data_IF_893552222077
#
_entry.id   IF_893552222077
#
_cell.length_a   1.000
_cell.length_b   1.000
_cell.length_c   1.000
_cell.angle_alpha   90.00
_cell.angle_beta   90.00
_cell.angle_gamma   90.00
#
_symmetry.space_group_name_H-M   'P 1'
#
loop_
_entity.id
_entity.type
_entity.pdbx_description
1 polymer ?
#
# COMPACT_ATOMS: atom_id res chain seq x y z
N UNK A 1 2.50 -13.47 -25.89
CA UNK A 1 1.83 -12.54 -26.25
C UNK A 1 0.52 -12.06 -25.59
N UNK A 2 0.30 -11.44 -24.96
CA UNK A 2 -1.06 -11.36 -24.41
C UNK A 2 -1.15 -11.55 -22.94
N UNK A 3 -0.03 -10.86 -21.90
CA UNK A 3 -0.81 -10.77 -20.60
C UNK A 3 -1.43 -9.35 -19.87
N UNK A 4 -1.41 -8.33 -20.93
CA UNK A 4 -1.66 -7.16 -20.36
C UNK A 4 -2.79 -6.71 -19.44
N UNK A 5 -3.68 -7.71 -19.63
CA UNK A 5 -5.03 -8.03 -18.29
C UNK A 5 -5.20 -8.37 -16.91
N UNK A 6 -3.86 -9.39 -17.18
CA UNK A 6 -3.76 -10.06 -15.77
C UNK A 6 -2.92 -8.92 -14.62
N UNK A 7 -2.09 -8.20 -15.70
CA UNK A 7 -0.76 -7.21 -14.89
C UNK A 7 -1.74 -5.92 -14.05
N UNK A 8 -2.84 -6.07 -15.57
CA UNK A 8 -3.43 -4.40 -15.09
C UNK A 8 -5.02 -4.83 -13.77
N UNK A 9 -5.11 -6.18 -13.88
CA UNK A 9 -5.98 -6.31 -13.05
C UNK A 9 -5.44 -6.83 -11.37
N UNK A 10 -4.16 -7.28 -11.50
CA UNK A 10 -3.09 -7.79 -10.42
C UNK A 10 -3.14 -6.14 -9.56
N UNK A 11 -2.59 -5.19 -10.74
CA UNK A 11 -2.49 -3.74 -10.39
C UNK A 11 -3.88 -2.95 -9.92
N UNK A 12 -4.78 -2.89 -10.15
CA UNK A 12 -6.35 -2.82 -9.77
C UNK A 12 -6.66 -3.30 -8.52
N UNK A 13 -5.72 -4.45 -8.02
CA UNK A 13 -6.26 -5.00 -7.24
C UNK A 13 -5.12 -4.66 -5.42
N UNK A 14 -4.30 -4.32 -6.25
CA UNK A 14 -3.22 -3.96 -5.21
C UNK A 14 -3.90 -2.83 -4.83
N UNK A 15 -3.95 -1.67 -5.41
CA UNK A 15 -4.29 -0.28 -5.16
C UNK A 15 -5.69 -0.07 -4.72
N UNK A 16 -7.11 -1.11 -4.73
CA UNK A 16 -7.59 -1.14 -3.86
C UNK A 16 -7.58 -1.72 -2.27
N UNK A 17 -6.80 -2.81 -1.99
CA UNK A 17 -5.66 -2.84 -0.89
C UNK A 17 -4.91 -1.76 -0.17
N UNK A 18 -4.46 -0.83 -1.31
CA UNK A 18 -3.32 -0.08 -0.12
C UNK A 18 -4.67 0.97 -0.12
N UNK A 19 -6.08 1.56 -0.90
CA UNK A 19 -7.08 2.33 0.03
C UNK A 19 -7.48 2.01 1.39
N UNK A 20 -7.94 0.59 1.01
CA UNK A 20 -8.07 -0.03 2.15
C UNK A 20 -7.28 -0.30 3.29
N UNK A 21 -5.87 -0.39 3.12
CA UNK A 21 -4.87 -0.14 4.32
C UNK A 21 -5.27 1.25 4.88
N UNK A 22 -5.33 2.25 3.98
CA UNK A 22 -5.13 3.91 4.28
C UNK A 22 -6.09 4.23 5.29
N UNK A 23 -7.45 3.43 5.04
CA UNK A 23 -8.51 3.58 6.03
C UNK A 23 -8.72 3.30 7.02
N UNK A 24 -7.78 1.88 7.38
CA UNK A 24 -7.14 0.65 8.65
C UNK A 24 -6.33 2.26 9.37
N UNK A 25 -5.17 2.48 8.69
CA UNK A 25 -4.67 3.68 9.19
C UNK A 25 -5.16 4.80 9.89
N UNK A 26 -6.44 5.01 9.05
CA UNK A 26 -6.87 6.81 9.23
C UNK A 26 -7.55 6.34 10.21
N UNK A 27 -8.33 5.12 10.84
CA UNK A 27 -8.56 4.72 12.27
C UNK A 27 -7.79 4.24 13.04
N UNK A 28 -7.11 3.74 13.40
CA UNK A 28 -5.80 3.15 14.06
C UNK A 28 -4.75 4.69 15.07
N UNK A 29 -4.81 5.65 13.43
CA UNK A 29 -3.99 6.37 14.34
C UNK A 29 -4.67 8.34 13.75
N UNK A 30 -5.82 8.17 14.32
CA UNK A 30 -6.51 9.61 14.41
C UNK A 30 -5.80 11.17 14.64
N UNK A 31 -4.10 10.60 15.33
CA UNK A 31 -3.70 12.24 15.01
C UNK A 31 -2.57 12.32 14.19
N UNK A 32 -2.57 11.55 13.27
CA UNK A 32 -2.27 11.57 11.65
C UNK A 32 -3.34 12.10 10.74
N UNK A 33 -2.64 12.91 9.89
CA UNK A 33 -3.48 13.64 9.28
C UNK A 33 -3.55 12.58 7.72
N UNK A 34 -4.79 12.41 7.09
CA UNK A 34 -4.98 11.24 6.04
C UNK A 34 -3.88 11.70 4.52
N UNK A 35 -3.77 12.45 4.67
CA UNK A 35 -2.22 13.24 3.28
C UNK A 35 -1.17 12.53 3.85
N UNK A 36 -0.59 12.44 5.70
CA UNK A 36 0.17 11.87 5.63
C UNK A 36 0.65 10.56 5.50
N UNK A 37 -0.35 10.09 6.22
CA UNK A 37 -1.17 8.83 5.64
C UNK A 37 -0.54 7.96 4.29
N UNK A 38 -1.20 8.76 3.26
CA UNK A 38 -0.80 8.90 2.00
C UNK A 38 0.55 8.47 1.31
N UNK A 39 1.13 9.78 2.11
CA UNK A 39 2.53 10.12 1.81
C UNK A 39 3.18 8.85 1.87
N UNK A 40 3.14 8.26 3.23
CA UNK A 40 4.09 6.88 3.86
C UNK A 40 3.65 5.79 3.10
N UNK A 41 2.42 5.01 2.55
CA UNK A 41 1.79 4.22 2.04
C UNK A 41 2.51 4.92 0.58
N UNK A 42 2.39 5.69 -0.10
CA UNK A 42 2.60 5.70 -1.66
C UNK A 42 4.34 5.89 -1.15
N UNK A 43 5.20 6.68 -0.49
CA UNK A 43 6.36 5.90 -0.46
C UNK A 43 7.32 5.30 -0.32
N UNK A 44 6.56 3.65 0.57
CA UNK A 44 6.54 2.38 1.01
C UNK A 44 6.15 1.27 -0.21
N UNK A 45 5.14 2.18 -1.04
CA UNK A 45 4.76 1.27 -2.47
C UNK A 45 6.15 1.24 -3.57
N UNK A 46 6.24 2.49 -3.43
CA UNK A 46 7.20 3.02 -4.48
C UNK A 46 8.37 1.87 -4.26
N UNK A 47 9.15 1.17 -3.56
CA UNK A 47 9.80 0.56 -2.88
C UNK A 47 9.92 -1.03 -3.89
N UNK A 48 8.63 -1.00 -4.13
CA UNK A 48 8.17 -2.03 -4.92
C UNK A 48 7.59 -1.93 -6.25
N UNK A 49 7.49 -1.06 -7.04
CA UNK A 49 7.53 -0.30 -8.37
C UNK A 49 7.73 -2.04 -9.31
N UNK A 50 8.73 -2.76 -8.97
CA UNK A 50 9.52 -3.28 -10.00
C UNK A 50 9.21 -4.89 -9.29
N UNK A 51 8.35 -4.97 -8.76
CA UNK A 51 8.08 -6.56 -8.20
C UNK A 51 7.09 -7.10 -9.09
N UNK A 52 7.63 -8.58 -9.35
CA UNK A 52 6.95 -9.23 -9.97
C UNK A 52 5.55 -9.83 -9.24
N UNK A 53 5.64 -9.94 -7.88
CA UNK A 53 4.93 -10.58 -7.04
C UNK A 53 4.39 -9.54 -6.39
N UNK A 54 2.91 -9.65 -6.55
CA UNK A 54 1.86 -8.10 -5.41
C UNK A 54 1.47 -8.62 -4.07
N UNK A 55 1.39 -9.96 -4.46
CA UNK A 55 0.65 -10.70 -3.00
C UNK A 55 0.47 -10.12 -1.69
N UNK A 56 1.99 -9.86 -1.22
CA UNK A 56 2.90 -9.33 -0.13
C UNK A 56 3.01 -7.93 -0.09
N UNK A 57 2.89 -7.21 -1.17
CA UNK A 57 3.64 -6.03 -1.16
C UNK A 57 2.37 -5.25 -0.07
N UNK A 58 1.46 -5.47 0.29
CA UNK A 58 0.47 -4.57 0.88
C UNK A 58 0.57 -5.00 2.84
N UNK A 59 0.79 -6.26 3.29
CA UNK A 59 1.56 -6.63 4.37
C UNK A 59 2.56 -5.90 5.22
N UNK A 60 3.69 -5.85 3.73
CA UNK A 60 5.38 -5.07 3.81
C UNK A 60 5.19 -4.20 4.30
N UNK A 61 3.95 -2.86 3.25
CA UNK A 61 4.29 -1.85 3.18
C UNK A 61 3.31 -1.52 4.58
N UNK A 62 1.97 -1.83 5.31
CA UNK A 62 1.41 -1.77 6.56
C UNK A 62 2.74 -1.71 7.60
N UNK A 63 3.42 -3.05 7.36
CA UNK A 63 4.04 -2.94 8.69
C UNK A 63 5.17 -1.73 8.62
N UNK A 64 6.01 -1.71 7.37
CA UNK A 64 6.92 -0.22 7.61
C UNK A 64 6.28 0.87 7.75
N UNK A 65 5.33 1.40 7.42
CA UNK A 65 4.54 2.12 7.79
C UNK A 65 4.19 2.23 9.33
N UNK A 66 3.54 1.28 9.71
CA UNK A 66 3.28 1.08 11.44
C UNK A 66 4.77 1.43 12.28
N UNK A 67 5.37 0.98 11.77
CA UNK A 67 6.86 0.91 12.37
C UNK A 67 7.41 2.42 12.51
N UNK A 68 7.02 3.36 11.30
CA UNK A 68 7.32 4.66 11.31
C UNK A 68 6.63 5.46 12.12
N UNK A 69 5.53 4.88 12.10
CA UNK A 69 4.44 5.70 12.85
C UNK A 69 4.78 5.15 14.52
N UNK A 70 5.93 4.70 15.25
CA UNK A 70 6.11 3.97 16.13
C UNK A 70 5.28 2.88 16.84
N UNK A 71 4.94 2.05 16.20
CA UNK A 71 4.43 0.68 16.49
C UNK A 71 4.57 -0.49 15.84
#
# INVERSE_FOLDING_TARGET
>A
MSTPTLDTMASEQLDLHLAQLEDRLDRDYSGVTRARLHDLVAHERARFAGARIHAFVPILVERAVRTTLGR
#
